data_IF_465903945150
#
_entry.id   IF_465903945150
#
_cell.length_a   1.000
_cell.length_b   1.000
_cell.length_c   1.000
_cell.angle_alpha   90.00
_cell.angle_beta   90.00
_cell.angle_gamma   90.00
#
_symmetry.space_group_name_H-M   'P 1'
#
loop_
_entity.id
_entity.type
_entity.pdbx_description
1 polymer ?
#
# COMPACT_ATOMS: atom_id res chain seq x y z
N UNK A 1 -16.23 6.77 7.33
CA UNK A 1 -17.02 7.73 6.56
C UNK A 1 -16.33 7.87 5.21
N UNK A 2 -15.22 8.34 5.22
CA UNK A 2 -14.58 8.57 3.82
C UNK A 2 -14.13 7.58 2.75
N UNK A 3 -13.60 6.40 3.51
CA UNK A 3 -13.42 5.14 2.90
C UNK A 3 -14.60 4.45 1.74
N UNK A 4 -15.41 4.59 2.42
CA UNK A 4 -16.63 4.06 2.71
C UNK A 4 -17.79 4.66 1.19
N UNK A 5 -17.75 5.89 1.07
CA UNK A 5 -18.15 7.01 -0.23
C UNK A 5 -16.81 6.67 -1.34
N UNK A 6 -15.58 6.40 -0.66
CA UNK A 6 -15.31 6.46 -1.82
C UNK A 6 -15.44 5.30 -2.81
N UNK A 7 -15.51 4.45 -1.80
CA UNK A 7 -15.62 2.71 -2.43
C UNK A 7 -16.92 2.91 -2.78
N UNK A 8 -17.80 3.31 -2.40
CA UNK A 8 -19.28 3.65 -3.02
C UNK A 8 -19.20 4.04 -4.73
N UNK A 9 -18.47 5.24 -5.08
CA UNK A 9 -17.90 5.89 -5.94
C UNK A 9 -17.62 5.17 -6.85
N UNK A 10 -16.22 4.54 -6.60
CA UNK A 10 -15.37 3.62 -7.46
C UNK A 10 -16.33 2.36 -7.63
N UNK A 11 -17.25 1.80 -7.27
CA UNK A 11 -18.05 0.54 -7.53
C UNK A 11 -19.39 1.18 -8.26
N UNK A 12 -19.69 2.43 -8.18
CA UNK A 12 -20.59 2.89 -9.29
C UNK A 12 -20.10 3.51 -10.67
N UNK A 13 -18.59 3.70 -10.47
CA UNK A 13 -17.62 3.77 -11.52
C UNK A 13 -17.85 2.41 -12.57
N UNK A 14 -17.23 1.65 -11.85
CA UNK A 14 -17.28 0.27 -12.27
C UNK A 14 -18.46 -0.20 -13.02
N UNK A 15 -19.44 -0.44 -12.57
CA UNK A 15 -21.05 -0.67 -13.15
C UNK A 15 -20.95 -0.07 -14.08
N UNK A 16 -20.22 1.04 -14.46
CA UNK A 16 -20.16 1.57 -15.98
C UNK A 16 -19.42 1.29 -16.95
N UNK A 17 -18.71 0.27 -16.54
CA UNK A 17 -17.12 -0.25 -17.25
C UNK A 17 -17.31 -0.76 -18.83
N UNK A 18 -18.78 -1.21 -19.41
CA UNK A 18 -18.66 -1.22 -20.75
C UNK A 18 -18.33 0.15 -21.27
N UNK A 19 -18.92 1.31 -21.09
CA UNK A 19 -18.86 2.30 -21.52
C UNK A 19 -17.65 3.15 -21.34
N UNK A 20 -16.96 3.28 -19.74
CA UNK A 20 -15.46 3.69 -19.54
C UNK A 20 -14.59 3.17 -19.43
N UNK A 21 -14.96 2.25 -20.05
CA UNK A 21 -13.69 0.87 -19.67
C UNK A 21 -12.71 0.73 -18.64
N UNK A 22 -13.51 1.20 -17.30
CA UNK A 22 -12.92 0.96 -15.88
C UNK A 22 -13.42 -0.13 -15.19
N UNK A 23 -12.95 -1.06 -15.35
CA UNK A 23 -12.87 -2.66 -14.23
C UNK A 23 -12.69 -2.30 -13.33
N UNK A 24 -13.30 -3.25 -11.52
CA UNK A 24 -12.51 -3.01 -10.66
C UNK A 24 -11.20 -3.25 -10.47
N UNK A 25 -10.19 -4.01 -11.84
CA UNK A 25 -9.21 -3.97 -11.43
C UNK A 25 -8.13 -2.67 -11.85
N UNK A 26 -8.93 -2.12 -12.57
CA UNK A 26 -8.22 -0.79 -13.33
C UNK A 26 -8.40 0.40 -12.50
N UNK A 27 -9.23 -0.05 -11.54
CA UNK A 27 -9.25 1.06 -10.31
C UNK A 27 -8.21 0.77 -9.63
N UNK A 28 -8.47 -0.74 -9.29
CA UNK A 28 -7.59 -0.98 -8.33
C UNK A 28 -6.25 -1.24 -8.75
N UNK A 29 -5.91 -0.95 -9.25
CA UNK A 29 -4.38 -0.18 -9.99
C UNK A 29 -4.13 1.22 -9.97
N UNK A 30 -5.04 2.02 -10.43
CA UNK A 30 -5.14 3.19 -10.27
C UNK A 30 -5.27 3.89 -9.06
N UNK A 31 -6.14 3.27 -7.90
CA UNK A 31 -6.22 3.53 -6.53
C UNK A 31 -5.65 2.80 -5.26
N UNK A 32 -5.23 1.84 -5.73
CA UNK A 32 -4.90 1.11 -4.83
C UNK A 32 -3.21 1.27 -3.91
N UNK A 33 -2.28 2.08 -4.79
CA UNK A 33 -1.22 2.71 -4.22
C UNK A 33 -1.38 3.72 -3.45
N UNK A 34 -3.05 4.56 -3.54
CA UNK A 34 -3.14 6.01 -3.51
C UNK A 34 -3.77 5.51 -2.01
N UNK A 35 -4.53 4.99 -1.97
CA UNK A 35 -5.47 4.75 -0.62
C UNK A 35 -5.25 3.66 0.48
N UNK A 36 -3.99 2.69 -0.12
CA UNK A 36 -4.03 1.41 0.99
C UNK A 36 -2.01 1.51 0.69
N UNK A 37 -1.52 2.22 -0.09
CA UNK A 37 -0.13 1.99 0.10
C UNK A 37 0.26 2.54 1.89
N UNK A 38 0.82 1.84 2.53
CA UNK A 38 1.66 2.23 4.52
C UNK A 38 2.37 3.33 4.04
N UNK A 39 2.05 4.18 4.84
CA UNK A 39 3.26 5.49 4.71
C UNK A 39 3.56 4.72 6.09
N UNK A 40 5.18 4.64 5.64
CA UNK A 40 5.99 4.23 6.18
C UNK A 40 6.31 3.84 7.73
N UNK A 41 5.59 4.95 7.78
CA UNK A 41 5.82 6.18 9.23
C UNK A 41 4.57 4.90 10.28
N UNK A 42 3.67 4.25 10.13
CA UNK A 42 3.08 3.39 10.06
C UNK A 42 3.56 2.06 11.06
N UNK A 43 4.23 1.67 10.35
CA UNK A 43 5.25 -0.14 11.00
C UNK A 43 6.30 0.24 11.75
N UNK A 44 7.28 1.47 11.14
CA UNK A 44 8.39 1.97 12.63
C UNK A 44 8.03 2.50 14.05
N UNK A 45 6.58 3.10 14.20
CA UNK A 45 6.19 3.46 14.73
C UNK A 45 5.60 2.33 16.16
N UNK A 46 5.55 1.22 15.74
CA UNK A 46 5.49 -0.32 16.28
C UNK A 46 6.48 -0.45 16.58
N UNK A 47 8.16 -0.28 16.50
CA UNK A 47 9.36 -0.76 16.80
C UNK A 47 10.17 0.17 17.68
N UNK A 48 9.99 1.79 17.94
CA UNK A 48 9.93 2.43 18.56
C UNK A 48 9.54 2.88 19.67
N UNK A 49 9.09 2.22 20.97
CA UNK A 49 8.62 2.15 21.89
C UNK A 49 9.58 2.87 22.96
N UNK A 50 9.52 4.03 23.87
CA UNK A 50 10.98 5.00 24.08
C UNK A 50 11.36 4.60 25.04
N UNK A 51 12.50 4.64 24.86
CA UNK A 51 13.72 4.15 25.63
C UNK A 51 15.03 4.04 25.49
N UNK A 52 15.95 4.26 24.62
CA UNK A 52 16.99 3.94 24.22
C UNK A 52 17.08 5.27 23.33
N UNK A 53 18.25 6.64 24.02
CA UNK A 53 18.49 7.42 23.51
C UNK A 53 19.77 7.42 22.29
N UNK A 54 20.48 8.07 21.29
CA UNK A 54 21.19 7.95 20.70
C UNK A 54 22.14 7.59 20.96
N UNK A 55 23.10 6.54 20.51
CA UNK A 55 24.38 6.42 20.86
C UNK A 55 24.55 6.04 19.14
N UNK A 56 25.42 7.58 18.86
CA UNK A 56 26.64 7.60 17.90
C UNK A 56 27.06 5.81 17.54
N UNK A 57 27.45 5.80 16.57
CA UNK A 57 28.15 4.95 16.19
C UNK A 57 28.14 4.52 14.32
N UNK A 58 28.73 5.22 13.97
CA UNK A 58 28.94 5.13 12.42
C UNK A 58 30.56 4.00 12.43
N UNK A 59 29.83 2.93 11.19
CA UNK A 59 30.35 1.50 11.81
C UNK A 59 30.49 0.79 10.14
N UNK A 60 31.68 0.75 9.26
CA UNK A 60 31.54 0.46 7.78
C UNK A 60 31.38 -1.16 8.04
N UNK A 61 30.52 -1.86 7.52
CA UNK A 61 30.04 -2.83 7.33
C UNK A 61 29.49 -3.46 5.49
N UNK A 62 30.19 -4.30 5.02
CA UNK A 62 29.89 -4.25 3.66
C UNK A 62 28.96 -5.24 3.68
N UNK A 63 27.49 -5.01 3.28
CA UNK A 63 26.25 -5.39 3.11
C UNK A 63 25.33 -5.10 2.90
N UNK A 64 25.65 -3.46 2.29
CA UNK A 64 24.10 -3.22 1.53
C UNK A 64 23.54 -3.63 0.30
N UNK A 65 24.02 -4.10 -0.46
CA UNK A 65 22.89 -4.88 -1.57
C UNK A 65 22.12 -6.07 -0.96
N UNK A 66 22.27 -6.64 0.09
CA UNK A 66 21.02 -7.68 0.31
C UNK A 66 20.22 -6.90 1.48
N UNK A 67 20.15 -5.94 1.83
CA UNK A 67 19.51 -5.00 2.47
C UNK A 67 18.52 -4.23 1.65
N UNK A 68 18.89 -3.16 0.80
CA UNK A 68 18.31 -2.50 -0.52
C UNK A 68 17.27 -3.49 -0.86
N UNK A 69 17.78 -4.57 -1.75
CA UNK A 69 17.30 -5.70 -2.37
C UNK A 69 16.21 -6.19 -1.99
N UNK A 70 16.26 -6.51 -0.58
CA UNK A 70 14.87 -7.12 0.22
C UNK A 70 13.61 -6.28 0.39
N UNK A 71 14.36 -4.71 0.58
CA UNK A 71 13.39 -3.99 1.09
C UNK A 71 12.84 -3.47 -0.19
N UNK A 72 13.19 -3.90 -1.39
CA UNK A 72 12.85 -3.23 -2.87
C UNK A 72 11.78 -4.56 -2.86
N UNK A 73 12.30 -5.61 -2.45
CA UNK A 73 11.16 -6.82 -2.81
C UNK A 73 10.22 -6.62 -1.84
N UNK A 74 10.05 -6.31 -0.40
CA UNK A 74 9.36 -6.19 0.09
C UNK A 74 8.11 -4.98 -0.20
N UNK A 75 9.02 -4.07 -0.92
CA UNK A 75 8.06 -3.00 -1.40
C UNK A 75 7.04 -3.66 -2.87
N UNK A 76 8.10 -4.20 -3.67
CA UNK A 76 7.02 -4.64 -4.56
C UNK A 76 5.96 -5.55 -4.45
N UNK A 77 6.32 -6.48 -3.65
CA UNK A 77 5.40 -7.15 -2.69
C UNK A 77 3.83 -6.48 -2.12
N UNK A 78 4.37 -5.59 -1.04
CA UNK A 78 3.12 -4.32 -1.03
C UNK A 78 2.44 -4.10 -2.04
N UNK A 79 3.14 -3.42 -2.99
CA UNK A 79 2.69 -2.86 -4.57
C UNK A 79 1.31 -3.72 -4.53
N UNK A 80 1.35 -4.65 -4.69
CA UNK A 80 0.86 -6.08 -5.49
C UNK A 80 -0.50 -6.13 -4.43
N UNK A 81 -0.06 -6.44 -2.99
CA UNK A 81 -1.01 -6.72 -1.79
C UNK A 81 -2.28 -5.48 -1.52
N UNK A 82 -2.13 -3.89 -2.04
CA UNK A 82 -2.95 -3.15 -1.87
C UNK A 82 -3.88 -3.31 -3.16
N UNK A 83 -3.13 -3.53 -4.25
CA UNK A 83 -4.23 -3.99 -5.57
C UNK A 83 -4.68 -4.84 -5.30
N UNK A 84 -4.62 -6.08 -4.95
CA UNK A 84 -5.27 -7.16 -4.83
C UNK A 84 -6.41 -6.72 -3.51
N UNK A 85 -6.18 -6.20 -2.31
CA UNK A 85 -7.03 -5.95 -1.54
C UNK A 85 -7.77 -5.06 -2.06
N UNK A 86 -8.17 -3.65 -2.93
CA UNK A 86 -8.57 -2.88 -3.08
C UNK A 86 -9.70 -3.42 -4.47
N UNK A 87 -8.78 -4.37 -5.07
CA UNK A 87 -9.75 -5.49 -6.16
C UNK A 87 -10.75 -6.02 -5.42
N UNK A 88 -10.34 -6.80 -4.54
CA UNK A 88 -11.01 -7.63 -3.83
C UNK A 88 -12.35 -7.10 -2.94
N UNK A 89 -12.08 -5.57 -2.27
CA UNK A 89 -12.73 -4.48 -1.61
C UNK A 89 -14.20 -4.32 -2.77
N UNK A 90 -13.54 -3.89 -3.77
CA UNK A 90 -14.46 -3.24 -4.91
C UNK A 90 -15.30 -4.84 -5.45
N UNK A 91 -15.01 -5.84 -5.84
CA UNK A 91 -15.68 -6.91 -6.15
C UNK A 91 -16.81 -7.39 -4.98
N UNK A 92 -16.87 -7.23 -4.07
CA UNK A 92 -17.41 -7.44 -2.87
C UNK A 92 -18.58 -6.37 -2.26
N UNK A 93 -18.24 -5.02 -2.82
CA UNK A 93 -18.87 -3.91 -2.37
C UNK A 93 -20.40 -3.87 -2.92
N UNK A 94 -21.44 -3.81 -1.63
CA UNK A 94 -22.87 -3.68 -2.03
C UNK A 94 -22.86 -2.77 -3.26
#
# INVERSE_FOLDING_TARGET
>A
ATLSFLLDHLSLVASYSDSNRMTCQNLAVCFGPVLLTPTQESWQAGMTAPGSGPLTGSGAGRGGRSFAHSEEIASAVDFKRHIEALHYLLQLWP
#
